data_IF_427600401354
#
_entry.id   IF_427600401354
#
_cell.length_a   1.000
_cell.length_b   1.000
_cell.length_c   1.000
_cell.angle_alpha   90.00
_cell.angle_beta   90.00
_cell.angle_gamma   90.00
#
_symmetry.space_group_name_H-M   'P 1'
#
loop_
_entity.id
_entity.type
_entity.pdbx_description
1 polymer ?
#
# COMPACT_ATOMS: atom_id res chain seq x y z
N UNK A 1 12.30 4.16 13.29
CA UNK A 1 10.96 4.01 12.28
C UNK A 1 11.26 3.57 11.07
N UNK A 2 10.05 2.28 10.95
CA UNK A 2 10.04 1.43 10.12
C UNK A 2 8.11 1.44 9.58
N UNK A 3 8.26 1.11 8.62
CA UNK A 3 6.36 0.75 7.98
C UNK A 3 6.47 -0.56 7.48
N UNK A 4 5.54 -1.27 7.71
CA UNK A 4 5.04 -2.64 7.39
C UNK A 4 3.92 -2.56 6.45
N UNK A 5 3.16 -3.19 5.38
CA UNK A 5 2.60 -3.59 4.39
C UNK A 5 2.17 -4.61 4.34
N UNK A 6 1.13 -5.07 5.13
CA UNK A 6 0.84 -6.55 4.99
C UNK A 6 -0.65 -6.78 4.47
N UNK A 7 -0.69 -7.45 3.30
CA UNK A 7 -1.91 -8.36 2.86
C UNK A 7 -2.11 -9.66 3.27
N UNK A 8 -3.27 -9.71 3.34
CA UNK A 8 -3.96 -10.81 4.06
C UNK A 8 -4.58 -11.31 2.62
N UNK A 9 -4.98 -12.51 2.58
CA UNK A 9 -6.24 -13.38 1.74
C UNK A 9 -6.86 -14.57 2.65
N UNK A 10 -7.70 -14.11 2.99
CA UNK A 10 -8.32 -15.09 3.98
C UNK A 10 -9.12 -16.21 2.99
N UNK A 11 -9.30 -17.10 3.64
CA UNK A 11 -10.27 -18.20 2.84
C UNK A 11 -11.64 -17.83 2.24
N UNK A 12 -12.32 -18.68 1.52
CA UNK A 12 -13.48 -18.05 0.71
C UNK A 12 -15.00 -18.04 2.03
N UNK A 13 -14.75 -19.32 3.15
CA UNK A 13 -15.20 -19.33 4.30
C UNK A 13 -15.49 -18.31 5.22
N UNK A 14 -14.17 -17.75 5.48
CA UNK A 14 -14.22 -16.90 6.35
C UNK A 14 -14.16 -14.91 5.81
N UNK A 15 -14.57 -15.18 4.82
CA UNK A 15 -15.22 -13.85 4.21
C UNK A 15 -15.76 -12.86 5.49
N UNK A 16 -17.16 -13.25 5.88
CA UNK A 16 -17.36 -12.80 6.77
C UNK A 16 -16.01 -12.26 8.22
N UNK A 17 -15.50 -13.12 8.56
CA UNK A 17 -14.11 -12.59 9.81
C UNK A 17 -13.99 -11.64 9.12
N UNK A 18 -13.06 -11.73 7.91
CA UNK A 18 -12.53 -10.36 7.13
C UNK A 18 -13.16 -9.32 7.02
N UNK A 19 -14.57 -8.85 7.30
CA UNK A 19 -14.80 -8.18 7.57
C UNK A 19 -15.52 -7.49 8.60
N UNK A 20 -15.69 -8.20 9.71
CA UNK A 20 -15.60 -8.01 11.27
C UNK A 20 -14.46 -7.78 11.54
N UNK A 21 -12.86 -8.33 10.95
CA UNK A 21 -11.71 -7.54 11.14
C UNK A 21 -11.46 -5.90 11.30
N UNK A 22 -12.11 -5.79 10.05
CA UNK A 22 -11.75 -4.11 10.03
C UNK A 22 -12.55 -3.28 11.18
N UNK A 23 -13.38 -4.03 11.97
CA UNK A 23 -13.93 -3.09 12.95
C UNK A 23 -13.42 -3.17 14.08
N UNK A 24 -13.02 -4.91 14.23
CA UNK A 24 -12.19 -5.67 15.87
C UNK A 24 -10.83 -5.23 16.28
N UNK A 25 -10.22 -5.45 15.14
CA UNK A 25 -8.71 -4.85 15.14
C UNK A 25 -8.26 -3.52 15.02
N UNK A 26 -9.37 -2.50 15.32
CA UNK A 26 -9.23 -1.19 15.36
C UNK A 26 -8.72 -1.32 16.69
N UNK A 27 -9.12 -1.61 17.94
CA UNK A 27 -8.79 -0.97 19.29
C UNK A 27 -7.23 -2.10 19.29
N UNK A 28 -7.53 -3.37 19.54
CA UNK A 28 -5.75 -3.44 19.69
C UNK A 28 -4.74 -3.27 18.63
N UNK A 29 -4.72 -2.59 17.60
CA UNK A 29 -3.67 -1.40 16.64
C UNK A 29 -3.56 -0.05 17.24
N UNK A 30 -4.78 0.12 18.30
CA UNK A 30 -4.27 1.77 18.88
C UNK A 30 -3.49 1.29 19.66
N UNK A 31 -4.10 0.54 20.68
CA UNK A 31 -3.34 0.25 21.60
C UNK A 31 -2.08 -0.56 21.92
N UNK A 32 -1.43 -1.22 20.52
CA UNK A 32 0.03 -1.79 20.29
C UNK A 32 1.00 -0.55 20.65
N UNK A 33 1.71 -1.01 21.08
CA UNK A 33 3.53 -0.49 21.37
C UNK A 33 4.15 -0.41 20.41
N UNK A 34 4.47 0.90 20.31
CA UNK A 34 5.43 0.79 19.38
C UNK A 34 4.33 1.32 18.02
N UNK A 35 3.34 1.79 17.73
CA UNK A 35 2.76 1.38 16.67
C UNK A 35 2.21 3.10 16.71
N UNK A 36 2.55 3.87 16.00
CA UNK A 36 2.40 5.13 15.75
C UNK A 36 1.27 5.58 14.87
N UNK A 37 1.05 5.00 13.95
CA UNK A 37 0.20 4.81 12.61
C UNK A 37 -0.41 3.52 12.28
N UNK A 38 -1.27 3.60 12.24
CA UNK A 38 -1.58 2.51 11.19
C UNK A 38 -3.01 2.82 10.25
N UNK A 39 -3.59 2.01 8.91
CA UNK A 39 -4.68 1.75 8.33
C UNK A 39 -4.87 0.26 7.88
N UNK A 40 -5.97 -0.05 8.32
CA UNK A 40 -6.98 -1.15 7.75
C UNK A 40 -7.35 -0.69 6.44
N UNK A 41 -7.08 -1.71 5.54
CA UNK A 41 -7.46 -1.36 3.93
C UNK A 41 -7.85 -2.47 3.05
N UNK A 42 -8.89 -1.76 2.56
CA UNK A 42 -9.85 -2.82 1.39
C UNK A 42 -8.88 -3.07 0.60
N UNK A 43 -9.36 -3.97 -0.01
CA UNK A 43 -8.11 -4.49 -1.73
C UNK A 43 -9.46 -4.38 -2.88
N UNK A 44 -9.15 -3.62 -3.88
CA UNK A 44 -9.68 -4.25 -5.51
C UNK A 44 -9.36 -5.48 -5.85
N UNK A 45 -10.55 -5.82 -6.69
CA UNK A 45 -9.71 -6.80 -7.87
C UNK A 45 -8.38 -6.64 -8.72
N UNK A 46 -8.04 -7.64 -8.66
CA UNK A 46 -6.83 -7.84 -9.71
C UNK A 46 -5.32 -7.13 -9.12
N UNK A 47 -5.14 -6.55 -8.18
CA UNK A 47 -4.23 -5.88 -7.27
C UNK A 47 -4.08 -4.76 -7.96
N UNK A 48 -5.22 -3.99 -8.23
CA UNK A 48 -5.00 -2.61 -8.80
C UNK A 48 -6.05 -1.77 -8.14
N UNK A 49 -6.14 -0.49 -8.66
CA UNK A 49 -7.38 0.07 -8.21
C UNK A 49 -8.76 -1.01 -9.34
N UNK A 50 -9.95 -0.84 -8.42
CA UNK A 50 -11.07 -1.77 -9.20
C UNK A 50 -11.81 -1.57 -8.21
N UNK A 51 -13.36 -1.22 -9.01
CA UNK A 51 -14.85 -1.04 -8.49
C UNK A 51 -15.06 -2.20 -7.75
N UNK A 52 -14.55 -2.97 -8.47
CA UNK A 52 -15.15 -4.24 -7.87
C UNK A 52 -13.80 -4.66 -6.46
N UNK A 53 -14.54 -4.67 -5.11
CA UNK A 53 -13.75 -4.98 -4.31
C UNK A 53 -13.19 -6.69 -4.29
N UNK A 54 -12.38 -6.78 -3.91
CA UNK A 54 -11.63 -8.32 -3.22
C UNK A 54 -11.90 -8.62 -2.17
N UNK A 55 -13.16 -9.15 -1.99
CA UNK A 55 -13.66 -9.80 -0.39
C UNK A 55 -12.61 -10.62 0.19
N UNK A 56 -11.81 -11.23 -0.48
CA UNK A 56 -10.66 -12.21 0.45
C UNK A 56 -10.00 -11.39 1.00
N UNK A 57 -9.10 -10.25 -0.02
CA UNK A 57 -8.06 -9.73 0.20
C UNK A 57 -8.08 -7.97 0.72
N UNK A 58 -7.52 -7.94 1.85
CA UNK A 58 -7.35 -6.67 2.97
C UNK A 58 -5.85 -6.68 3.19
N UNK A 59 -5.72 -5.57 3.89
CA UNK A 59 -4.13 -4.77 3.91
C UNK A 59 -4.38 -4.08 4.75
N UNK A 60 -3.17 -4.26 6.15
CA UNK A 60 -2.85 -3.39 6.72
C UNK A 60 -1.39 -2.85 6.77
N UNK A 61 -1.57 -1.21 6.69
CA UNK A 61 -0.37 -0.41 6.65
C UNK A 61 0.06 -0.12 8.04
N UNK A 62 1.15 0.14 8.87
CA UNK A 62 1.30 0.41 9.78
C UNK A 62 3.10 1.05 9.81
N UNK A 63 2.92 1.93 10.84
CA UNK A 63 4.69 2.58 10.91
C UNK A 63 4.70 2.29 12.30
N UNK A 64 5.89 1.27 12.80
CA UNK A 64 6.53 0.70 14.20
C UNK A 64 7.89 2.03 14.87
N UNK A 65 7.81 2.21 16.13
CA UNK A 65 8.99 2.85 16.37
C UNK A 65 10.21 2.13 15.72
N UNK A 66 10.47 0.71 16.22
CA UNK A 66 11.77 -0.26 16.01
C UNK A 66 10.69 -1.31 14.78
N UNK A 67 11.89 -2.03 14.47
CA UNK A 67 11.88 -3.63 14.43
C UNK A 67 11.16 -4.42 15.22
N UNK A 68 11.59 -4.47 16.60
CA UNK A 68 11.20 -5.92 17.68
C UNK A 68 9.96 -5.00 18.09
N UNK A 69 9.03 -3.92 17.62
CA UNK A 69 8.37 -3.48 17.92
C UNK A 69 7.21 -4.24 17.14
N UNK A 70 7.51 -4.29 15.64
CA UNK A 70 6.95 -5.18 14.61
C UNK A 70 6.98 -6.85 14.91
N UNK A 71 8.22 -7.25 15.38
CA UNK A 71 8.49 -8.63 15.39
C UNK A 71 7.38 -8.51 16.77
N UNK A 72 7.29 -8.20 17.82
CA UNK A 72 6.66 -8.49 18.47
C UNK A 72 5.15 -8.17 18.67
N UNK A 73 4.74 -7.42 17.76
CA UNK A 73 2.97 -7.55 16.99
C UNK A 73 3.14 -8.32 15.99
N UNK A 74 3.51 -8.88 15.39
CA UNK A 74 3.48 -9.91 14.62
C UNK A 74 3.48 -11.34 14.98
N UNK A 75 4.24 -11.52 16.05
CA UNK A 75 4.56 -12.89 16.55
C UNK A 75 3.51 -13.12 17.43
N UNK A 76 2.69 -11.69 18.36
CA UNK A 76 1.90 -12.06 19.57
C UNK A 76 0.57 -11.34 19.72
N UNK A 77 0.90 -10.63 18.72
CA UNK A 77 -1.04 -9.84 18.79
C UNK A 77 -2.16 -10.73 18.28
N UNK A 78 -3.22 -10.03 19.22
CA UNK A 78 -4.64 -11.25 18.33
C UNK A 78 -4.81 -10.41 16.83
N UNK A 79 -4.06 -9.54 16.63
CA UNK A 79 -4.52 -8.93 15.18
C UNK A 79 -3.71 -10.38 14.28
N UNK A 80 -2.13 -10.31 14.81
CA UNK A 80 -1.48 -11.63 13.91
C UNK A 80 -2.47 -13.27 13.93
N UNK A 81 -2.67 -13.57 15.41
CA UNK A 81 -3.06 -14.49 15.64
C UNK A 81 -4.41 -14.98 14.89
N UNK A 82 -5.25 -13.68 14.69
CA UNK A 82 -6.30 -14.00 13.92
C UNK A 82 -6.31 -14.26 12.28
N UNK A 83 -5.08 -13.61 11.45
CA UNK A 83 -4.39 -13.68 10.35
C UNK A 83 -4.38 -15.20 10.19
N UNK A 84 -3.11 -15.66 10.81
CA UNK A 84 -2.82 -17.27 11.04
C UNK A 84 -3.50 -18.52 10.80
N UNK A 85 -5.07 -18.16 11.86
CA UNK A 85 -5.79 -19.19 11.69
C UNK A 85 -6.82 -19.21 10.47
N UNK A 86 -7.75 -17.47 10.03
CA UNK A 86 -8.33 -17.27 9.15
C UNK A 86 -7.98 -17.10 7.80
N UNK A 87 -6.57 -16.79 7.62
CA UNK A 87 -5.91 -17.02 6.44
C UNK A 87 -5.97 -17.68 5.79
N UNK A 88 -5.76 -17.76 4.47
CA UNK A 88 -5.23 -18.90 3.17
C UNK A 88 -3.96 -18.54 2.76
N UNK A 89 -3.46 -17.02 2.99
CA UNK A 89 -2.05 -16.27 2.44
C UNK A 89 -2.05 -15.55 3.16
N UNK A 90 -0.63 -15.03 3.44
CA UNK A 90 -0.45 -13.50 3.82
C UNK A 90 0.77 -12.81 3.40
N UNK A 91 1.39 -12.18 3.40
CA UNK A 91 2.71 -11.18 2.86
C UNK A 91 3.12 -9.82 3.58
N UNK A 92 3.96 -9.70 3.86
CA UNK A 92 4.59 -8.75 4.74
C UNK A 92 5.63 -8.35 4.14
N UNK A 93 5.79 -6.81 4.02
CA UNK A 93 6.77 -6.58 3.47
C UNK A 93 7.30 -5.16 4.76
N UNK A 94 8.53 -5.41 5.27
CA UNK A 94 8.90 -3.89 6.38
C UNK A 94 9.73 -3.01 4.93
N UNK A 95 9.52 -1.71 5.40
CA UNK A 95 10.01 -0.76 4.34
C UNK A 95 10.78 -0.09 5.34
N UNK A 96 12.08 1.08 4.63
CA UNK A 96 12.18 2.22 5.50
C UNK A 96 11.65 3.23 4.50
N UNK A 97 11.10 4.69 5.10
CA UNK A 97 10.61 5.74 4.43
C UNK A 97 11.88 6.38 3.90
N UNK A 98 12.06 6.78 2.72
CA UNK A 98 13.02 7.28 1.76
C UNK A 98 12.71 8.76 1.96
N UNK A 99 11.43 8.73 1.15
CA UNK A 99 10.85 10.14 1.04
C UNK A 99 9.53 10.26 1.36
N UNK A 100 8.81 11.36 1.59
CA UNK A 100 7.38 11.71 1.78
C UNK A 100 7.09 12.95 1.96
N UNK A 101 5.62 12.90 1.10
CA UNK A 101 5.20 14.62 1.17
C UNK A 101 3.66 14.45 1.00
N UNK A 102 3.02 15.48 1.55
CA UNK A 102 0.99 15.17 1.75
C UNK A 102 1.28 15.03 3.14
N UNK A 103 -0.17 14.60 3.23
CA UNK A 103 -0.81 14.19 4.88
C UNK A 103 -1.85 12.54 4.46
N UNK A 104 -2.10 12.33 5.33
CA UNK A 104 -3.09 10.79 5.64
C UNK A 104 -3.85 11.84 6.83
N UNK A 105 -5.42 11.81 6.51
CA UNK A 105 -6.25 12.64 7.67
C UNK A 105 -5.60 13.30 8.38
N UNK A 106 -5.08 14.25 7.71
CA UNK A 106 -4.14 15.72 8.38
C UNK A 106 -2.88 15.04 8.96
N UNK A 107 -2.15 14.17 9.26
CA UNK A 107 -1.05 13.24 9.39
C UNK A 107 -0.04 13.33 8.35
N UNK A 108 1.74 13.48 8.84
CA UNK A 108 2.75 13.05 7.82
C UNK A 108 3.52 12.06 8.77
N UNK A 109 2.88 10.64 8.51
CA UNK A 109 3.41 9.46 8.93
C UNK A 109 4.32 9.24 8.66
N UNK A 110 4.98 9.37 7.79
CA UNK A 110 6.35 8.83 7.03
C UNK A 110 7.58 10.06 8.24
N UNK A 111 7.08 10.84 8.70
CA UNK A 111 7.98 12.11 8.88
C UNK A 111 8.50 12.89 7.99
N UNK A 112 9.91 13.12 8.23
CA UNK A 112 10.95 13.93 6.64
C UNK A 112 12.10 12.89 7.04
N UNK A 113 12.11 11.61 6.56
CA UNK A 113 12.95 10.95 6.38
C UNK A 113 14.53 11.72 5.33
N UNK A 114 15.71 11.46 5.88
CA UNK A 114 16.95 11.67 5.15
C UNK A 114 17.36 10.55 4.73
N UNK A 115 17.26 10.02 3.43
CA UNK A 115 18.04 9.30 3.50
C UNK A 115 18.98 9.55 1.87
N UNK A 116 20.46 9.22 1.88
CA UNK A 116 21.30 9.43 0.95
C UNK A 116 21.20 7.93 -0.39
N UNK A 117 21.75 6.91 0.06
CA UNK A 117 21.46 5.87 -0.86
C UNK A 117 20.63 5.31 -1.20
N UNK A 118 19.61 4.98 -2.28
CA UNK A 118 18.41 4.57 -3.00
C UNK A 118 19.03 3.39 -4.06
N UNK A 119 19.67 2.53 -3.70
CA UNK A 119 19.96 1.25 -4.62
C UNK A 119 18.71 0.22 -4.25
N UNK A 120 18.85 -0.53 -5.24
CA UNK A 120 17.86 -1.94 -4.86
C UNK A 120 16.69 -1.57 -5.34
N UNK A 121 15.22 -2.32 -4.81
CA UNK A 121 14.04 -2.22 -5.24
C UNK A 121 13.22 -0.91 -4.21
N UNK A 122 12.81 -0.42 -5.12
CA UNK A 122 11.94 0.91 -4.64
C UNK A 122 10.17 0.44 -4.43
N UNK A 123 9.71 0.61 -3.23
CA UNK A 123 8.11 0.78 -3.24
C UNK A 123 7.43 2.04 -3.16
N UNK A 124 6.96 2.40 -3.62
CA UNK A 124 5.90 3.81 -3.87
C UNK A 124 4.56 3.89 -3.77
N UNK A 125 4.38 4.37 -2.53
CA UNK A 125 2.65 4.55 -1.58
C UNK A 125 2.33 6.16 -2.79
N UNK A 126 1.36 6.04 -3.05
CA UNK A 126 0.14 7.18 -3.98
C UNK A 126 -0.96 6.88 -3.41
N UNK A 127 -1.49 8.02 -2.31
CA UNK A 127 -2.97 8.05 -1.63
C UNK A 127 -3.57 9.18 -1.96
N UNK A 128 -4.99 9.23 -2.46
CA UNK A 128 -5.75 10.14 -2.35
C UNK A 128 -6.75 10.41 -2.05
N UNK A 129 -7.32 10.91 -0.98
CA UNK A 129 -8.48 11.28 -1.01
C UNK A 129 -9.25 12.12 -2.50
N UNK A 130 -10.33 11.53 -2.84
CA UNK A 130 -10.74 12.10 -4.38
C UNK A 130 -12.29 12.54 -3.72
N UNK A 131 -12.62 14.17 -4.34
CA UNK A 131 -13.72 14.85 -4.69
C UNK A 131 -14.59 14.32 -5.09
N UNK A 132 -15.85 14.42 -4.50
CA UNK A 132 -17.16 13.45 -5.22
C UNK A 132 -17.31 14.15 -6.40
N UNK A 133 -17.20 15.28 -6.78
CA UNK A 133 -17.14 16.07 -8.07
C UNK A 133 -16.47 15.46 -8.81
N UNK A 134 -15.40 14.73 -8.53
CA UNK A 134 -14.22 14.59 -9.77
C UNK A 134 -13.70 13.21 -9.63
N UNK A 135 -15.17 12.05 -9.21
CA UNK A 135 -14.97 10.43 -9.08
C UNK A 135 -15.08 9.91 -10.62
N UNK A 136 -15.90 10.60 -11.60
CA UNK A 136 -16.30 10.04 -13.19
C UNK A 136 -14.86 10.44 -13.56
N UNK A 137 -14.02 11.62 -13.36
CA UNK A 137 -12.92 11.40 -14.31
C UNK A 137 -11.90 10.99 -13.92
N UNK A 138 -11.84 10.76 -12.11
CA UNK A 138 -11.01 9.50 -11.74
C UNK A 138 -10.96 8.17 -12.20
N UNK A 139 -12.11 7.67 -12.11
CA UNK A 139 -12.40 6.25 -12.59
C UNK A 139 -12.21 6.03 -14.09
N UNK A 140 -12.93 7.17 -14.56
CA UNK A 140 -12.25 6.91 -16.13
C UNK A 140 -10.78 7.01 -16.88
N UNK A 141 -10.27 7.37 -15.44
CA UNK A 141 -8.48 7.15 -16.10
C UNK A 141 -7.54 5.83 -15.61
N UNK A 142 -8.10 5.08 -14.34
CA UNK A 142 -7.33 4.25 -13.36
C UNK A 142 -7.22 3.25 -14.43
N UNK A 143 -7.47 2.22 -15.70
CA UNK A 143 -7.67 1.09 -15.51
C UNK A 143 -6.65 1.51 -16.77
N UNK A 144 -6.56 2.44 -17.34
CA UNK A 144 -5.59 3.06 -18.50
C UNK A 144 -3.78 3.09 -17.81
N UNK A 145 -3.93 3.94 -16.60
CA UNK A 145 -3.07 3.83 -16.02
C UNK A 145 -2.29 2.57 -15.20
N UNK A 146 -3.40 1.68 -14.77
CA UNK A 146 -3.09 0.46 -14.19
C UNK A 146 -2.45 -0.11 -15.03
N UNK A 147 -2.72 -0.70 -16.28
CA UNK A 147 -2.34 -1.21 -17.44
C UNK A 147 -1.25 -0.79 -17.59
N UNK A 148 -0.99 0.69 -18.08
CA UNK A 148 0.44 1.07 -18.49
C UNK A 148 1.42 0.86 -17.11
N UNK A 149 1.36 1.04 -16.18
CA UNK A 149 1.96 0.65 -14.94
C UNK A 149 2.34 -0.74 -15.07
N UNK A 150 1.72 -2.19 -14.78
CA UNK A 150 2.01 -3.53 -15.07
C UNK A 150 2.89 -3.63 -16.47
N UNK A 151 2.73 -2.83 -17.47
CA UNK A 151 3.69 -2.76 -18.28
C UNK A 151 4.64 -2.10 -18.66
N UNK A 152 5.50 -1.48 -17.61
CA UNK A 152 6.38 -1.09 -17.77
C UNK A 152 7.62 -1.44 -17.15
N UNK A 153 8.93 -1.15 -17.72
CA UNK A 153 9.97 -1.46 -17.22
C UNK A 153 10.58 -1.08 -15.83
N UNK A 154 10.62 -2.35 -15.43
CA UNK A 154 10.87 -2.96 -13.94
C UNK A 154 10.30 -2.49 -12.82
N UNK A 155 8.81 -2.60 -13.58
CA UNK A 155 7.47 -2.93 -12.55
C UNK A 155 7.78 -4.20 -12.00
N UNK A 156 7.61 -4.84 -10.79
CA UNK A 156 7.59 -5.14 -10.05
C UNK A 156 6.26 -6.48 -9.81
N UNK A 157 5.38 -5.67 -8.56
CA UNK A 157 4.03 -6.06 -8.21
C UNK A 157 3.72 -4.64 -7.82
N UNK A 158 2.29 -4.43 -7.83
CA UNK A 158 1.04 -3.46 -7.07
C UNK A 158 -0.12 -3.75 -5.91
N UNK A 159 -0.46 -3.26 -5.16
CA UNK A 159 -1.71 -3.48 -4.47
C UNK A 159 -2.82 -2.43 -4.26
N UNK A 160 -3.53 -2.46 -5.10
CA UNK A 160 -4.81 -1.43 -5.12
C UNK A 160 -5.41 -1.64 -3.92
N UNK A 161 -5.22 -0.60 -3.04
CA UNK A 161 -5.97 -0.79 -1.86
C UNK A 161 -6.56 0.56 -1.11
N UNK A 162 -7.86 0.23 0.02
CA UNK A 162 -8.13 1.79 0.46
C UNK A 162 -9.26 1.97 1.89
N UNK A 163 -9.30 2.80 1.87
CA UNK A 163 -9.70 3.02 3.67
C UNK A 163 -11.20 2.98 3.87
N UNK A 164 -11.85 3.42 2.48
CA UNK A 164 -13.51 3.68 2.00
C UNK A 164 -13.69 3.33 0.24
N UNK A 165 -14.04 2.19 -0.44
CA UNK A 165 -14.85 2.66 -1.62
C UNK A 165 -14.88 3.61 -2.23
N UNK A 166 -14.19 3.54 -3.38
CA UNK A 166 -14.55 4.93 -4.61
C UNK A 166 -13.84 5.80 -4.22
N UNK A 167 -13.68 6.48 -3.17
CA UNK A 167 -13.28 8.08 -2.87
C UNK A 167 -11.90 8.30 -2.15
N UNK A 168 -11.61 7.10 -1.16
CA UNK A 168 -10.07 6.39 -0.07
C UNK A 168 -9.48 5.73 -1.04
N UNK A 169 -8.87 6.30 -2.14
CA UNK A 169 -7.73 5.04 -2.67
C UNK A 169 -6.06 5.23 -2.42
N UNK A 170 -5.75 4.41 -2.42
CA UNK A 170 -4.26 4.54 -2.64
C UNK A 170 -3.35 2.81 -3.57
N UNK A 171 -2.63 3.04 -4.10
CA UNK A 171 -1.44 2.16 -4.57
C UNK A 171 -0.33 1.98 -3.89
N UNK A 172 -0.12 0.81 -3.74
CA UNK A 172 1.39 0.35 -3.20
C UNK A 172 1.83 -0.41 -4.46
N UNK A 173 3.16 0.33 -5.14
CA UNK A 173 3.92 -0.24 -6.23
C UNK A 173 5.33 -0.75 -5.69
N UNK A 174 5.57 -1.74 -6.64
CA UNK A 174 6.90 -2.09 -6.38
C UNK A 174 7.52 -2.10 -7.28
N UNK A 175 8.80 -2.03 -7.52
CA UNK A 175 9.80 -1.60 -8.78
C UNK A 175 11.43 -1.84 -8.73
N UNK A 176 11.87 -2.11 -9.06
CA UNK A 176 13.31 -2.87 -9.63
C UNK A 176 14.32 -1.25 -9.04
N UNK A 177 13.94 -0.27 -9.37
CA UNK A 177 14.64 0.61 -8.70
C UNK A 177 14.10 2.08 -8.88
N UNK A 178 14.42 3.26 -8.41
CA UNK A 178 14.13 4.66 -8.34
C UNK A 178 14.23 5.18 -9.65
N UNK A 179 15.34 4.66 -10.69
CA UNK A 179 15.38 5.23 -12.28
C UNK A 179 14.00 4.27 -12.80
N UNK A 180 13.59 3.15 -12.34
CA UNK A 180 11.83 2.69 -13.17
C UNK A 180 11.02 3.55 -12.87
N UNK A 181 10.85 4.07 -11.65
CA UNK A 181 10.18 4.70 -11.41
C UNK A 181 10.05 6.34 -11.29
N UNK A 182 10.99 6.74 -12.04
CA UNK A 182 11.13 8.22 -12.60
C UNK A 182 10.83 7.84 -13.81
N UNK A 183 11.05 6.87 -15.02
CA UNK A 183 10.88 6.79 -16.28
C UNK A 183 9.21 6.21 -15.99
N UNK A 184 8.70 5.73 -15.30
CA UNK A 184 7.09 5.36 -15.43
C UNK A 184 6.71 7.01 -15.19
N UNK A 185 7.17 7.56 -13.93
CA UNK A 185 6.17 8.99 -13.38
C UNK A 185 6.67 10.42 -14.42
N UNK A 186 7.10 10.39 -15.12
CA UNK A 186 7.78 11.51 -15.85
C UNK A 186 7.91 11.22 -17.58
N UNK A 187 8.58 10.26 -18.01
CA UNK A 187 8.99 9.94 -19.17
C UNK A 187 7.06 8.86 -20.44
N UNK A 188 6.41 8.80 -19.11
CA UNK A 188 4.98 7.75 -20.14
C UNK A 188 4.28 9.34 -20.49
N UNK A 189 4.13 9.76 -21.84
CA UNK A 189 3.68 10.69 -21.92
C UNK A 189 1.80 11.21 -21.40
N UNK A 190 1.33 9.71 -21.44
CA UNK A 190 -0.40 9.57 -21.14
C UNK A 190 -0.57 9.96 -19.22
N UNK A 191 0.70 9.27 -18.84
CA UNK A 191 0.24 8.79 -17.40
C UNK A 191 1.04 10.81 -16.89
N UNK A 192 1.91 11.41 -16.73
CA UNK A 192 2.43 12.65 -17.40
C UNK A 192 0.98 13.54 -17.79
N UNK A 193 0.08 13.58 -18.52
CA UNK A 193 -0.79 14.10 -18.59
C UNK A 193 -2.40 13.93 -17.38
N UNK A 194 -2.41 12.52 -17.29
CA UNK A 194 -3.29 12.41 -16.07
C UNK A 194 -2.54 13.18 -14.94
N UNK A 195 -1.62 12.95 -14.48
CA UNK A 195 -0.79 13.81 -13.11
C UNK A 195 -0.86 15.76 -13.71
N UNK A 196 -0.81 15.78 -15.10
CA UNK A 196 -0.79 17.15 -14.82
C UNK A 196 -2.77 17.73 -14.97
N UNK A 197 -3.75 16.71 -15.45
CA UNK A 197 -5.11 16.79 -15.47
C UNK A 197 -5.45 16.71 -14.01
N UNK A 198 -5.15 15.99 -12.92
CA UNK A 198 -5.55 15.92 -11.67
C UNK A 198 -5.20 16.97 -10.73
N UNK A 199 -4.13 17.65 -11.08
CA UNK A 199 -3.69 19.13 -10.41
C UNK A 199 -4.18 20.49 -11.03
N UNK A 200 -4.13 20.58 -12.11
CA UNK A 200 -5.07 21.94 -13.25
C UNK A 200 -6.48 21.59 -12.65
N UNK A 201 -7.61 20.62 -12.62
CA UNK A 201 -8.72 20.34 -12.14
C UNK A 201 -9.29 20.09 -10.42
N UNK A 202 -8.41 19.72 -9.74
CA UNK A 202 -7.88 19.88 -8.18
C UNK A 202 -8.99 18.33 -8.02
N UNK A 203 -8.59 16.90 -8.56
CA UNK A 203 -9.21 16.23 -8.11
C UNK A 203 -9.28 15.71 -6.58
N UNK A 204 -8.42 15.60 -5.83
CA UNK A 204 -7.85 15.45 -4.58
C UNK A 204 -8.62 17.10 -3.63
N UNK A 205 -8.97 15.98 -1.97
CA UNK A 205 -8.69 16.99 -1.02
C UNK A 205 -7.85 16.56 -0.44
N UNK A 206 -6.95 15.66 -0.27
CA UNK A 206 -6.08 15.33 0.62
C UNK A 206 -5.22 14.58 -0.46
N UNK A 207 -4.31 13.98 -0.66
CA UNK A 207 -3.01 13.14 -0.81
C UNK A 207 -1.77 13.40 -0.11
N UNK A 208 -1.46 12.06 0.03
CA UNK A 208 -0.13 11.35 0.39
C UNK A 208 0.56 10.69 -1.15
N UNK A 209 1.89 11.07 -1.19
CA UNK A 209 2.80 10.87 -1.92
C UNK A 209 3.86 10.04 -1.18
N UNK A 210 4.56 8.53 -1.24
CA UNK A 210 6.06 8.18 -0.16
C UNK A 210 6.67 7.22 -1.00
N UNK A 211 7.67 7.50 -0.92
CA UNK A 211 8.88 5.89 -1.39
C UNK A 211 9.61 5.78 -0.24
N UNK A 212 9.81 4.02 -0.66
CA UNK A 212 10.33 3.34 0.61
C UNK A 212 11.26 2.22 -0.02
N UNK A 213 12.42 2.14 1.20
CA UNK A 213 13.52 0.67 0.71
C UNK A 213 12.39 -0.48 1.52
N UNK A 214 12.34 -1.23 0.45
CA UNK A 214 12.28 -2.92 0.82
C UNK A 214 13.46 -3.16 1.75
N UNK A 215 13.05 -3.82 3.01
CA UNK A 215 14.43 -3.82 4.04
C UNK A 215 14.20 -5.52 4.24
N UNK A 216 12.88 -6.00 4.49
CA UNK A 216 12.51 -7.52 4.74
C UNK A 216 11.41 -7.63 3.44
N UNK A 217 11.15 -9.06 3.31
CA UNK A 217 9.87 -9.19 2.56
C UNK A 217 9.90 -10.83 3.18
N UNK A 218 8.55 -10.96 3.40
CA UNK A 218 8.36 -12.77 3.69
C UNK A 218 6.27 -13.19 3.67
N UNK A 219 6.37 -14.31 3.55
CA UNK A 219 4.82 -15.20 2.99
C UNK A 219 4.67 -14.88 1.82
N UNK A 220 3.58 -15.70 1.87
CA UNK A 220 3.51 -15.01 0.00
C UNK A 220 1.65 -14.44 -0.37
N UNK A 221 1.64 -14.48 -1.31
CA UNK A 221 0.45 -13.24 -2.03
C UNK A 221 0.14 -14.30 -3.45
N UNK A 222 -0.69 -14.66 -4.02
CA UNK A 222 -1.02 -15.72 -4.97
C UNK A 222 0.23 -16.55 -5.50
N UNK A 223 0.34 -17.26 -3.89
CA UNK A 223 1.94 -18.64 -4.54
C UNK A 223 3.02 -18.01 -4.52
N UNK A 224 3.23 -16.86 -4.71
CA UNK A 224 4.59 -15.89 -4.66
C UNK A 224 5.01 -15.04 -3.31
N UNK A 225 6.55 -14.47 -3.00
CA UNK A 225 6.62 -13.84 -2.47
C UNK A 225 7.52 -12.31 -3.59
N UNK A 226 6.54 -11.35 -4.20
CA UNK A 226 7.16 -10.55 -5.18
C UNK A 226 8.49 -10.00 -4.87
N UNK A 227 8.94 -10.14 -3.70
CA UNK A 227 9.74 -9.91 -3.52
C UNK A 227 11.37 -10.54 -3.49
N UNK A 228 11.11 -11.83 -3.46
CA UNK A 228 11.71 -12.98 -3.39
C UNK A 228 13.08 -12.88 -4.50
N UNK A 229 14.48 -13.05 -3.80
CA UNK A 229 15.57 -12.78 -4.53
C UNK A 229 16.17 -11.78 -4.83
N UNK A 230 15.54 -10.44 -4.43
CA UNK A 230 15.58 -9.05 -4.70
C UNK A 230 16.13 -7.98 -3.92
N UNK A 231 15.93 -8.72 -2.30
CA UNK A 231 16.38 -7.68 -1.34
C UNK A 231 17.61 -7.88 -1.36
N UNK A 232 18.68 -9.36 -1.18
CA UNK A 232 19.74 -9.77 -0.67
C UNK A 232 20.76 -9.87 -1.69
N UNK A 233 20.67 -8.57 -2.25
CA UNK A 233 21.82 -8.05 -3.01
C UNK A 233 22.25 -6.95 -2.91
#
# INVERSE_FOLDING_TARGET
MIVSLTIIRYRKLFIPFALLAMAIHRLPLLMQNGCSFYKLLGSGKNGTFDLEPDWQQWGLMACWDSRDDFDEFYSKSFVSSWWKILSAESWTMICQPLQSHGSWDGKEPFGKPEVSDISGPVAVLTRATIKFSRLKNFWANVDTVANMMASAPGYINSFGVGEAPVYRQATFSIWESLNHVKAFAYKSPEHAEVIKKTRSEGWYSEELFARFKPVASFGTINGKDPLNGLLDK
#
